data_IF_161908682445
#
_entry.id   IF_161908682445
#
_cell.length_a   1.000
_cell.length_b   1.000
_cell.length_c   1.000
_cell.angle_alpha   90.00
_cell.angle_beta   90.00
_cell.angle_gamma   90.00
#
_symmetry.space_group_name_H-M   'P 1'
#
loop_
_entity.id
_entity.type
_entity.pdbx_description
1 polymer ?
#
# COMPACT_ATOMS: atom_id res chain seq x y z
N UNK A 1 39.21 0.94 -34.68
CA UNK A 1 37.67 1.38 -35.05
C UNK A 1 37.22 1.94 -34.05
N UNK A 2 37.02 3.01 -34.49
CA UNK A 2 36.44 3.84 -33.44
C UNK A 2 34.91 4.07 -33.52
N UNK A 3 34.13 3.62 -32.35
CA UNK A 3 32.91 3.39 -32.11
C UNK A 3 32.36 4.81 -31.99
N UNK A 4 32.20 5.65 -33.23
CA UNK A 4 30.98 6.77 -33.23
C UNK A 4 29.96 6.72 -32.92
N UNK A 5 29.80 6.78 -31.43
CA UNK A 5 28.08 6.72 -31.17
C UNK A 5 27.63 8.13 -31.69
N UNK A 6 26.39 8.25 -32.46
CA UNK A 6 25.45 9.04 -32.95
C UNK A 6 24.72 10.19 -31.80
N UNK A 7 25.19 11.19 -31.76
CA UNK A 7 24.66 12.18 -30.59
C UNK A 7 22.88 11.93 -30.85
N UNK A 8 22.51 11.18 -31.93
CA UNK A 8 21.13 11.22 -31.07
C UNK A 8 20.47 9.89 -30.84
N UNK A 9 22.03 8.91 -30.30
CA UNK A 9 21.75 8.03 -29.34
C UNK A 9 21.74 8.71 -27.76
N UNK A 10 22.51 9.33 -27.81
CA UNK A 10 22.96 10.20 -26.65
C UNK A 10 21.94 11.19 -25.57
N UNK A 11 20.57 11.40 -26.53
CA UNK A 11 19.37 12.53 -26.19
C UNK A 11 18.30 11.48 -26.20
N UNK A 12 17.89 10.54 -24.89
CA UNK A 12 16.97 10.70 -24.57
C UNK A 12 16.85 10.98 -22.59
N UNK A 13 16.43 12.34 -22.81
CA UNK A 13 15.84 12.27 -21.52
C UNK A 13 15.03 11.56 -20.97
N UNK A 14 14.87 10.49 -19.84
CA UNK A 14 13.80 9.70 -20.04
C UNK A 14 12.42 10.68 -19.74
N UNK A 15 11.66 9.78 -21.10
CA UNK A 15 10.41 10.80 -20.92
C UNK A 15 9.54 10.49 -19.26
N UNK A 16 9.35 11.54 -18.97
CA UNK A 16 8.89 11.72 -17.23
C UNK A 16 7.34 10.76 -17.28
N UNK A 17 7.19 10.05 -16.99
CA UNK A 17 5.86 8.96 -16.78
C UNK A 17 5.04 9.64 -16.41
N UNK A 18 4.16 10.27 -16.72
CA UNK A 18 2.86 10.50 -16.90
C UNK A 18 2.26 10.60 -15.24
N UNK A 19 2.43 9.77 -14.52
CA UNK A 19 1.84 9.27 -13.12
C UNK A 19 2.68 9.77 -11.79
N UNK A 20 4.16 10.44 -12.34
CA UNK A 20 5.35 10.76 -11.51
C UNK A 20 4.80 12.62 -11.68
N UNK A 21 4.75 12.98 -9.52
CA UNK A 21 4.17 14.08 -9.37
C UNK A 21 2.64 14.55 -9.44
N UNK A 22 2.12 12.88 -9.37
CA UNK A 22 0.72 13.08 -9.88
C UNK A 22 -0.14 12.49 -8.28
N UNK A 23 -1.56 13.11 -8.38
CA UNK A 23 -2.80 12.17 -7.65
C UNK A 23 -3.33 11.32 -8.26
N UNK A 24 -3.55 10.42 -8.45
CA UNK A 24 -4.63 9.12 -8.71
C UNK A 24 -5.43 9.09 -8.06
N UNK A 25 -6.65 9.52 -8.58
CA UNK A 25 -7.87 9.93 -7.65
C UNK A 25 -8.85 8.61 -7.95
N UNK A 26 -9.25 6.95 -6.72
CA UNK A 26 -10.05 6.51 -6.92
C UNK A 26 -9.59 5.58 -6.81
N UNK A 27 -10.28 4.18 -6.81
CA UNK A 27 -10.21 2.90 -6.14
C UNK A 27 -8.36 2.54 -6.36
N UNK A 28 -7.49 2.13 -5.36
CA UNK A 28 -6.20 1.84 -5.84
C UNK A 28 -6.12 0.77 -6.57
N UNK A 29 -6.99 -0.34 -6.45
CA UNK A 29 -6.47 -1.60 -7.30
C UNK A 29 -7.03 -0.83 -9.16
N UNK A 30 -7.69 -0.58 -8.95
CA UNK A 30 -8.31 0.01 -10.55
C UNK A 30 -7.34 1.17 -10.96
N UNK A 31 -6.67 1.86 -9.79
CA UNK A 31 -5.49 2.78 -9.92
C UNK A 31 -3.96 2.37 -10.62
N UNK A 32 -3.74 0.97 -9.76
CA UNK A 32 -2.37 0.71 -10.14
C UNK A 32 -2.43 -0.25 -11.33
N UNK A 33 -3.82 -0.71 -11.56
CA UNK A 33 -4.43 -1.67 -12.99
C UNK A 33 -3.78 -0.71 -13.75
N UNK A 34 -3.80 0.59 -13.56
CA UNK A 34 -3.41 1.45 -15.13
C UNK A 34 -1.65 1.37 -14.83
N UNK A 35 -0.82 1.26 -14.03
CA UNK A 35 0.31 1.58 -13.77
C UNK A 35 1.27 0.60 -15.30
N UNK A 36 2.19 0.90 -15.73
CA UNK A 36 3.00 -0.19 -15.91
C UNK A 36 3.71 -1.61 -15.01
N UNK A 37 3.58 -2.76 -15.40
CA UNK A 37 4.59 -3.38 -14.55
C UNK A 37 6.09 -3.32 -13.71
N UNK A 38 6.01 -3.89 -12.85
CA UNK A 38 7.39 -3.57 -12.98
C UNK A 38 7.93 -2.08 -13.16
N UNK A 39 7.28 -1.13 -12.68
CA UNK A 39 7.43 0.48 -12.89
C UNK A 39 7.74 1.23 -11.35
N UNK A 40 7.19 0.66 -10.03
CA UNK A 40 7.56 1.57 -9.14
C UNK A 40 8.54 0.90 -7.82
N UNK A 41 9.39 1.66 -7.50
CA UNK A 41 10.74 1.28 -6.36
C UNK A 41 9.92 1.31 -5.16
N UNK A 42 9.41 1.68 -4.65
CA UNK A 42 9.12 1.84 -3.39
C UNK A 42 7.27 1.86 -3.13
N UNK A 43 6.70 1.20 -1.82
CA UNK A 43 4.97 1.56 -1.90
C UNK A 43 5.04 1.52 -0.87
N UNK A 44 4.61 2.25 0.12
CA UNK A 44 3.80 2.33 1.35
C UNK A 44 2.69 2.54 1.19
N UNK A 45 1.53 1.14 1.86
CA UNK A 45 0.30 1.36 2.37
C UNK A 45 0.16 1.71 3.34
N UNK A 46 -1.27 2.49 4.20
CA UNK A 46 -1.75 2.55 5.04
C UNK A 46 -3.28 1.95 5.08
N UNK A 47 -3.57 0.68 4.68
CA UNK A 47 -4.96 0.38 4.31
C UNK A 47 -5.60 0.29 5.95
N UNK A 48 -7.14 0.53 5.56
CA UNK A 48 -8.24 0.22 6.60
C UNK A 48 -7.75 -0.58 7.98
N UNK A 49 -7.74 -0.49 9.04
CA UNK A 49 -7.51 -1.16 10.44
C UNK A 49 -8.60 -2.44 10.39
N UNK A 50 -9.73 -2.15 9.76
CA UNK A 50 -10.82 -2.74 10.34
C UNK A 50 -10.98 -2.84 11.99
N UNK A 51 -10.93 -1.98 12.75
CA UNK A 51 -10.76 -1.86 14.09
C UNK A 51 -12.08 -2.50 15.18
N UNK A 52 -12.91 -2.89 14.24
CA UNK A 52 -14.58 -3.35 14.70
C UNK A 52 -15.03 -2.78 15.95
N UNK A 53 -14.69 -1.48 16.00
CA UNK A 53 -15.05 -0.86 17.83
C UNK A 53 -16.77 -1.24 17.64
N UNK A 54 -17.20 -1.38 18.99
CA UNK A 54 -18.23 -1.03 19.56
C UNK A 54 -18.70 -0.27 20.14
N UNK A 55 -19.41 0.39 20.05
CA UNK A 55 -20.08 1.71 20.55
C UNK A 55 -19.48 2.63 20.95
N UNK A 56 -19.85 3.89 21.66
CA UNK A 56 -19.24 4.98 22.21
C UNK A 56 -18.41 4.97 23.01
N UNK A 57 -16.82 5.75 22.85
CA UNK A 57 -16.38 5.52 23.79
C UNK A 57 -16.26 6.55 24.63
N UNK A 58 -16.45 7.32 25.83
CA UNK A 58 -15.90 8.08 26.74
C UNK A 58 -14.68 8.18 27.85
N UNK A 59 -14.23 9.48 28.10
CA UNK A 59 -13.02 9.97 28.41
C UNK A 59 -13.82 9.95 30.14
N UNK A 60 -12.36 10.02 31.06
CA UNK A 60 -12.59 10.04 32.90
C UNK A 60 -13.76 11.37 32.96
N UNK A 61 -13.44 12.63 31.93
CA UNK A 61 -14.49 13.63 31.91
C UNK A 61 -15.51 13.64 31.82
N UNK A 62 -16.31 12.37 31.03
CA UNK A 62 -17.35 11.68 30.47
C UNK A 62 -17.09 12.79 28.51
N UNK A 63 -16.28 13.47 28.02
CA UNK A 63 -16.33 13.87 26.87
C UNK A 63 -16.38 12.75 26.03
N UNK A 64 -16.88 12.66 24.73
CA UNK A 64 -16.88 11.40 24.14
C UNK A 64 -15.85 10.89 23.02
N UNK A 65 -15.17 9.96 22.97
CA UNK A 65 -14.16 10.02 21.94
C UNK A 65 -14.75 10.04 20.44
N UNK A 66 -13.70 10.68 19.53
CA UNK A 66 -13.92 11.27 18.22
C UNK A 66 -13.19 9.59 17.83
N UNK A 67 -13.91 9.04 17.28
CA UNK A 67 -13.25 7.27 17.15
C UNK A 67 -12.94 6.97 15.09
N UNK A 68 -12.44 6.66 15.14
CA UNK A 68 -12.27 6.47 14.01
C UNK A 68 -13.68 5.15 13.16
N UNK A 69 -14.81 5.87 12.81
CA UNK A 69 -16.30 5.10 12.65
C UNK A 69 -17.00 5.40 11.29
N UNK A 70 -16.20 5.89 10.20
CA UNK A 70 -15.86 6.29 8.88
C UNK A 70 -16.73 4.60 8.39
N UNK A 71 -17.18 4.58 7.09
CA UNK A 71 -17.50 3.41 6.20
C UNK A 71 -16.08 2.77 5.69
N UNK A 72 -15.33 3.51 5.46
CA UNK A 72 -13.86 2.75 4.92
C UNK A 72 -13.22 1.67 5.39
N UNK A 73 -13.55 1.97 6.87
CA UNK A 73 -13.04 1.17 8.25
C UNK A 73 -13.86 -0.27 8.47
N UNK A 74 -14.72 -0.20 8.42
CA UNK A 74 -15.68 -1.47 7.94
C UNK A 74 -15.98 -2.45 7.39
N UNK A 75 -16.07 -3.66 8.10
CA UNK A 75 -15.48 -4.69 6.80
C UNK A 75 -16.74 -5.98 7.60
N UNK A 76 -17.67 -6.70 6.79
CA UNK A 76 -18.72 -7.70 7.40
C UNK A 76 -18.05 -8.83 8.09
N UNK A 77 -16.90 -8.94 7.53
CA UNK A 77 -15.89 -10.31 8.43
C UNK A 77 -14.87 -10.26 7.95
N UNK A 78 -13.48 -10.98 8.71
CA UNK A 78 -12.79 -11.02 8.35
C UNK A 78 -11.85 -11.50 7.01
N UNK A 79 -13.18 -12.59 6.45
CA UNK A 79 -12.97 -12.67 4.86
C UNK A 79 -13.17 -11.78 3.84
N UNK A 80 -14.01 -11.04 4.49
CA UNK A 80 -14.05 -9.94 3.34
C UNK A 80 -13.11 -9.03 3.58
N UNK A 81 -12.53 -8.55 4.59
CA UNK A 81 -11.42 -8.11 4.96
C UNK A 81 -9.82 -8.60 4.15
N UNK A 82 -10.10 -10.14 4.26
CA UNK A 82 -9.06 -10.40 3.50
C UNK A 82 -8.53 -10.54 2.19
N UNK A 83 -9.81 -11.01 1.57
CA UNK A 83 -10.64 -10.65 0.27
C UNK A 83 -9.83 -9.27 -0.35
N UNK A 84 -10.31 -8.64 0.10
CA UNK A 84 -9.86 -7.01 -0.26
C UNK A 84 -8.56 -6.71 0.48
N UNK A 85 -7.64 -7.01 1.39
CA UNK A 85 -6.55 -7.22 1.59
C UNK A 85 -5.61 -8.17 0.32
N UNK A 86 -5.95 -8.85 -0.10
CA UNK A 86 -5.32 -9.68 -1.41
C UNK A 86 -5.46 -9.36 -2.79
N UNK A 87 -6.45 -8.31 -2.72
CA UNK A 87 -6.86 -7.82 -3.94
C UNK A 87 -5.37 -6.79 -4.11
N UNK A 88 -5.27 -5.68 -3.32
CA UNK A 88 -4.51 -4.66 -3.44
C UNK A 88 -3.28 -4.97 -3.31
N UNK A 89 -2.39 -6.28 -2.74
CA UNK A 89 -0.96 -6.97 -2.44
C UNK A 89 -0.84 -7.31 -3.78
N UNK A 90 -1.78 -8.19 -4.81
CA UNK A 90 -2.10 -7.89 -5.64
C UNK A 90 -1.17 -7.61 -6.66
N UNK A 91 -1.90 -6.19 -6.82
CA UNK A 91 -1.92 -5.15 -7.59
C UNK A 91 -0.72 -4.34 -7.46
N UNK A 92 -0.61 -4.13 -6.06
CA UNK A 92 0.76 -3.50 -5.65
C UNK A 92 2.24 -4.82 -6.11
N UNK A 93 1.91 -5.82 -6.13
CA UNK A 93 3.31 -6.53 -6.67
C UNK A 93 3.32 -6.58 -8.17
N UNK A 94 2.34 -6.59 -8.74
CA UNK A 94 2.51 -6.41 -10.15
C UNK A 94 3.34 -5.17 -10.70
N UNK A 95 3.15 -3.66 -9.90
CA UNK A 95 3.51 -2.88 -10.26
C UNK A 95 5.03 -3.03 -9.95
N UNK A 96 5.00 -3.62 -8.77
CA UNK A 96 6.68 -3.48 -8.28
C UNK A 96 7.68 -3.85 -9.07
N UNK A 97 9.15 -3.14 -9.02
CA UNK A 97 10.44 -3.86 -9.87
C UNK A 97 10.65 -5.19 -8.82
N UNK A 98 11.34 -5.65 -9.39
CA UNK A 98 11.64 -7.21 -9.30
C UNK A 98 12.79 -6.55 -7.59
N UNK A 99 13.54 -5.16 -7.61
CA UNK A 99 14.06 -4.89 -6.89
C UNK A 99 13.50 -4.34 -5.72
N UNK A 100 12.26 -3.55 -5.85
CA UNK A 100 11.35 -2.95 -5.28
C UNK A 100 10.79 -3.46 -4.17
N UNK A 101 10.60 -2.54 -2.88
CA UNK A 101 10.38 -2.37 -1.11
C UNK A 101 8.76 -2.07 -1.24
N UNK A 102 8.21 -2.91 -0.41
CA UNK A 102 7.08 -2.18 -0.25
C UNK A 102 7.08 -2.27 1.81
N UNK A 103 5.91 -1.29 2.07
CA UNK A 103 5.92 -1.13 3.51
C UNK A 103 4.33 -0.97 3.93
N UNK A 104 4.40 -1.78 4.59
CA UNK A 104 2.68 -1.76 5.06
C UNK A 104 2.51 -1.71 6.46
N UNK A 105 1.57 -0.60 6.76
CA UNK A 105 1.66 -0.32 8.14
C UNK A 105 -0.12 -0.90 8.83
N UNK A 106 0.45 -1.44 10.26
CA UNK A 106 -0.96 -1.41 10.66
C UNK A 106 -0.87 -1.90 11.91
N UNK A 107 -2.07 -2.35 12.98
CA UNK A 107 -1.90 -2.36 14.14
C UNK A 107 -2.20 -3.95 14.48
N UNK A 108 -2.53 -4.13 16.13
CA UNK A 108 -2.92 -5.81 16.27
C UNK A 108 -4.58 -6.22 15.71
N UNK A 109 -5.17 -5.35 15.41
CA UNK A 109 -6.34 -5.95 14.41
C UNK A 109 -6.15 -6.15 13.04
N UNK A 110 -4.91 -5.76 12.01
CA UNK A 110 -4.74 -6.74 11.51
C UNK A 110 -4.15 -6.96 10.67
N UNK A 111 -2.64 -6.42 11.37
CA UNK A 111 -0.99 -6.07 10.94
C UNK A 111 -0.75 -8.07 10.93
N UNK A 112 -1.26 -9.07 11.71
CA UNK A 112 -1.10 -10.49 11.49
C UNK A 112 -1.65 -11.31 10.10
N UNK A 113 -2.74 -10.42 9.86
CA UNK A 113 -3.37 -11.08 8.78
C UNK A 113 -2.49 -10.74 7.32
N UNK A 114 -2.49 -9.18 7.52
CA UNK A 114 -1.83 -8.29 6.02
C UNK A 114 -0.48 -8.95 6.16
N UNK A 115 0.18 -9.32 7.05
CA UNK A 115 1.07 -9.99 6.87
C UNK A 115 1.31 -11.51 6.65
N UNK A 116 0.53 -12.96 7.00
CA UNK A 116 0.19 -13.60 6.50
C UNK A 116 -0.05 -13.62 4.87
N UNK A 117 -0.98 -12.92 4.90
CA UNK A 117 -1.10 -12.76 2.94
C UNK A 117 -0.31 -11.75 2.30
N UNK A 118 0.82 -11.48 2.69
CA UNK A 118 2.25 -11.08 2.38
C UNK A 118 2.92 -11.81 2.01
N UNK A 119 3.07 -13.19 2.96
CA UNK A 119 4.00 -13.89 3.10
C UNK A 119 2.99 -15.16 1.71
N UNK A 120 1.88 -15.59 1.64
CA UNK A 120 1.36 -16.08 1.12
C UNK A 120 1.06 -15.68 -0.46
N UNK A 121 1.54 -14.16 -1.13
CA UNK A 121 1.78 -13.94 -2.27
C UNK A 121 3.48 -13.75 -2.25
N UNK A 122 4.22 -14.51 -1.92
CA UNK A 122 5.29 -14.32 -2.09
C UNK A 122 5.98 -13.35 -1.91
N UNK A 123 5.58 -12.24 -0.73
CA UNK A 123 6.59 -11.44 -0.50
C UNK A 123 7.80 -11.94 0.28
N UNK A 124 8.65 -11.38 0.79
CA UNK A 124 10.00 -11.83 1.46
C UNK A 124 9.64 -10.30 2.64
N UNK A 125 9.34 -11.14 3.95
CA UNK A 125 9.47 -10.14 5.01
C UNK A 125 11.05 -9.59 5.40
N UNK A 126 11.60 -8.97 5.03
CA UNK A 126 12.66 -7.99 5.72
C UNK A 126 12.89 -7.47 7.18
N UNK A 127 12.31 -6.98 7.61
CA UNK A 127 11.76 -6.86 8.83
C UNK A 127 10.25 -6.31 9.29
N UNK A 128 10.35 -6.29 10.31
CA UNK A 128 8.97 -5.95 11.57
C UNK A 128 9.69 -4.38 12.23
N UNK A 129 8.99 -3.03 11.84
CA UNK A 129 9.28 -1.75 12.10
C UNK A 129 8.09 -1.33 13.25
N UNK A 130 8.53 -1.31 14.70
CA UNK A 130 7.77 -0.58 15.42
C UNK A 130 7.39 0.81 15.47
N UNK A 131 6.52 1.55 15.27
CA UNK A 131 6.26 3.32 15.49
C UNK A 131 6.06 3.00 17.06
N UNK A 132 6.61 3.32 18.10
CA UNK A 132 7.02 3.82 18.83
C UNK A 132 5.98 5.12 19.53
N UNK A 133 4.60 5.36 19.46
CA UNK A 133 3.90 6.64 19.65
C UNK A 133 4.28 7.32 21.16
N UNK A 134 4.61 8.84 21.46
CA UNK A 134 4.98 9.62 21.95
C UNK A 134 3.86 10.44 22.87
#
# INVERSE_FOLDING_TARGET
>A
MSAVRLLDELSHAPQQSEWLDTILKGDCVAALDRLPEKSIDVIFADPPYNLQLDGDLHRPDQSKVDAVDDDWDQFASFEVYDAFTRAWLLAARRVLKPNGTIWVIGSYHNIFRVGAKMQDLGYWILNDVVWRKT
#
